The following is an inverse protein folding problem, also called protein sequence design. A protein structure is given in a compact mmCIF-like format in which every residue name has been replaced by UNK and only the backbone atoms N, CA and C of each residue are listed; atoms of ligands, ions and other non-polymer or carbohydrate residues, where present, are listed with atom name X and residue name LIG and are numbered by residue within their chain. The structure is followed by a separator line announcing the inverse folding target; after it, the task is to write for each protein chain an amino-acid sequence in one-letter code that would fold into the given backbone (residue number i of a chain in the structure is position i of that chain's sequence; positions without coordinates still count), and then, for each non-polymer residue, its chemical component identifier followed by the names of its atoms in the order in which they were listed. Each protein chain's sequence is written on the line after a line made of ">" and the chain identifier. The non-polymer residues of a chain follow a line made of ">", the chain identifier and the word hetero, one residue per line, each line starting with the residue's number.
data_IF_133643013205
#
_entry.id   IF_133643013205
#
_cell.length_a   1.000
_cell.length_b   1.000
_cell.length_c   1.000
_cell.angle_alpha   90.00
_cell.angle_beta   90.00
_cell.angle_gamma   90.00
#
_symmetry.space_group_name_H-M   'P 1'
#
loop_
_entity.id
_entity.type
_entity.pdbx_description
1 polymer ?
#
# COMPACT_ATOMS: atom_id res chain seq x y z
N UNK A 1 17.96 -7.49 14.66
CA UNK A 1 17.28 -6.74 14.45
C UNK A 1 16.24 -6.30 13.88
N UNK A 2 14.92 -5.78 14.51
CA UNK A 2 13.29 -5.85 14.55
C UNK A 2 13.54 -4.65 13.42
N UNK A 3 13.59 -4.87 11.56
CA UNK A 3 13.29 -4.03 10.77
C UNK A 3 12.08 -3.11 11.13
N UNK A 4 12.45 -2.07 11.48
CA UNK A 4 11.51 -1.02 11.91
C UNK A 4 10.92 0.21 10.76
N UNK A 5 10.00 0.02 9.87
CA UNK A 5 9.52 0.91 8.93
C UNK A 5 9.21 2.23 8.97
N UNK A 6 9.67 3.12 8.95
CA UNK A 6 9.25 4.50 9.36
C UNK A 6 8.08 5.06 8.20
N UNK A 7 7.51 6.06 8.64
CA UNK A 7 6.16 6.74 7.96
C UNK A 7 6.99 7.19 6.59
N UNK A 8 6.26 7.47 5.61
CA UNK A 8 6.85 7.57 4.19
C UNK A 8 7.30 9.33 4.35
N UNK A 9 6.54 9.76 5.14
CA UNK A 9 6.33 11.55 5.07
C UNK A 9 7.14 12.05 5.62
N UNK A 10 8.26 13.07 4.52
CA UNK A 10 9.30 13.31 4.39
C UNK A 10 10.17 13.51 6.11
N UNK A 11 9.37 14.55 6.55
CA UNK A 11 9.44 14.45 8.16
C UNK A 11 9.04 14.10 9.41
N UNK A 12 8.31 12.97 9.01
CA UNK A 12 7.83 12.16 9.98
C UNK A 12 8.89 10.87 10.69
N UNK A 13 9.22 11.34 11.51
CA UNK A 13 10.22 10.21 12.76
C UNK A 13 9.23 9.06 13.34
N UNK A 14 8.39 8.96 12.87
CA UNK A 14 7.48 7.45 14.09
C UNK A 14 7.80 6.58 12.86
N UNK A 15 7.83 5.65 13.54
CA UNK A 15 8.46 4.04 12.62
C UNK A 15 7.16 3.16 13.69
N UNK A 16 7.44 2.24 12.87
CA UNK A 16 6.05 0.88 13.42
C UNK A 16 7.78 -0.36 13.18
N UNK A 17 7.20 -1.72 14.38
CA UNK A 17 7.79 -2.50 13.37
C UNK A 17 7.28 -3.24 12.04
N UNK A 18 8.16 -3.86 11.38
CA UNK A 18 7.95 -4.12 9.94
C UNK A 18 7.40 -5.67 10.60
N UNK A 19 6.08 -5.25 9.30
CA UNK A 19 5.21 -6.77 9.00
C UNK A 19 4.69 -6.73 8.12
N UNK A 20 5.93 -7.80 7.27
CA UNK A 20 5.55 -7.96 5.56
C UNK A 20 3.96 -8.70 5.75
N UNK A 21 2.98 -7.91 4.36
CA UNK A 21 2.06 -8.72 3.98
C UNK A 21 2.30 -9.20 2.43
N UNK A 22 2.81 -10.00 2.47
CA UNK A 22 3.37 -10.88 1.40
C UNK A 22 1.92 -10.85 0.32
N UNK A 23 2.16 -10.88 -0.81
CA UNK A 23 1.10 -11.51 -1.55
C UNK A 23 1.54 -11.96 -2.84
N UNK A 24 1.78 -13.35 -3.37
CA UNK A 24 2.06 -13.62 -4.69
C UNK A 24 0.79 -13.61 -6.00
N UNK A 25 1.12 -12.99 -6.62
CA UNK A 25 0.27 -12.98 -8.08
C UNK A 25 0.43 -13.98 -9.56
N UNK A 26 -0.91 -14.20 -9.50
CA UNK A 26 -0.65 -15.09 -11.14
C UNK A 26 -0.52 -13.64 -12.48
N UNK A 27 0.99 -13.74 -12.82
CA UNK A 27 1.08 -12.34 -13.96
C UNK A 27 0.40 -13.05 -15.32
N UNK A 28 -0.74 -12.80 -15.57
CA UNK A 28 -1.52 -13.62 -16.86
C UNK A 28 -0.66 -13.36 -17.99
N UNK A 29 -0.11 -14.52 -18.61
CA UNK A 29 0.74 -14.28 -19.82
C UNK A 29 0.43 -16.04 -20.76
N UNK A 30 1.23 -15.82 -21.67
CA UNK A 30 0.99 -17.71 -22.28
C UNK A 30 1.76 -18.84 -21.59
N UNK A 31 2.79 -18.43 -20.80
CA UNK A 31 3.13 -19.65 -20.09
C UNK A 31 2.74 -19.25 -18.51
N UNK A 32 1.91 -20.55 -18.15
CA UNK A 32 1.09 -20.99 -16.97
C UNK A 32 2.02 -21.46 -15.84
N UNK A 33 1.95 -20.39 -14.88
CA UNK A 33 3.02 -20.70 -13.76
C UNK A 33 3.66 -19.55 -13.13
N UNK A 34 3.82 -18.50 -14.62
CA UNK A 34 4.79 -17.01 -14.24
C UNK A 34 3.98 -16.38 -12.28
N UNK A 35 4.46 -15.97 -11.66
CA UNK A 35 4.09 -15.19 -10.77
C UNK A 35 4.67 -14.32 -10.21
N UNK A 36 4.10 -12.76 -9.29
CA UNK A 36 4.61 -12.38 -8.97
C UNK A 36 4.73 -11.90 -7.68
N UNK A 37 5.74 -12.40 -6.84
CA UNK A 37 5.54 -12.05 -5.43
C UNK A 37 5.91 -10.62 -4.63
N UNK A 38 4.99 -9.99 -3.92
CA UNK A 38 5.20 -8.26 -3.35
C UNK A 38 4.86 -8.06 -2.21
N UNK A 39 5.43 -7.27 -1.27
CA UNK A 39 4.92 -7.18 -0.10
C UNK A 39 4.03 -5.60 -0.17
N UNK A 40 3.19 -5.62 0.21
CA UNK A 40 2.22 -4.44 0.29
C UNK A 40 1.67 -3.59 1.55
N UNK A 41 2.89 -4.28 2.39
CA UNK A 41 3.39 -3.66 3.36
C UNK A 41 4.58 -2.83 3.86
N UNK A 42 5.44 -2.43 3.12
CA UNK A 42 6.85 -2.38 2.81
C UNK A 42 6.28 -1.01 3.03
N UNK A 43 5.69 0.16 2.60
CA UNK A 43 5.29 1.30 2.78
C UNK A 43 4.39 1.74 4.16
N UNK A 44 4.52 2.48 4.48
CA UNK A 44 3.43 2.48 5.67
C UNK A 44 3.51 4.18 5.90
N UNK A 45 2.31 4.71 6.28
CA UNK A 45 1.75 6.13 6.68
C UNK A 45 1.00 6.09 7.94
N UNK A 46 1.84 6.73 9.16
CA UNK A 46 1.74 6.87 10.48
C UNK A 46 -0.09 7.32 10.85
N UNK A 47 -0.86 6.76 11.54
CA UNK A 47 -1.67 7.37 12.09
C UNK A 47 -2.55 8.54 11.81
N UNK A 48 -1.24 9.88 12.18
CA UNK A 48 -1.69 11.09 12.52
C UNK A 48 -1.62 11.47 10.58
N UNK A 49 -0.71 11.28 9.76
CA UNK A 49 -0.91 11.19 8.72
C UNK A 49 -1.54 10.42 7.53
N UNK A 50 -2.53 9.44 8.07
CA UNK A 50 -3.53 8.76 7.51
C UNK A 50 -4.82 10.05 7.62
N UNK A 51 -4.86 10.45 8.99
CA UNK A 51 -6.12 11.04 9.31
C UNK A 51 -6.10 12.53 8.06
N UNK A 52 -5.10 12.61 7.45
CA UNK A 52 -5.07 13.68 5.94
C UNK A 52 -5.48 13.35 4.93
N UNK A 53 -5.75 12.32 5.01
CA UNK A 53 -5.98 10.88 3.71
C UNK A 53 -7.83 11.16 3.71
N UNK A 54 -8.70 11.40 2.34
CA UNK A 54 -9.71 11.24 2.84
C UNK A 54 -10.48 9.99 2.74
N UNK A 55 -11.63 10.15 3.60
CA UNK A 55 -12.48 8.74 3.79
C UNK A 55 -12.71 8.03 2.68
N UNK A 56 -13.10 8.55 1.73
CA UNK A 56 -12.93 7.59 0.31
C UNK A 56 -12.22 7.41 -0.19
N UNK A 57 -10.93 7.93 -0.11
CA UNK A 57 -9.64 6.77 -0.35
C UNK A 57 -9.33 5.51 0.25
N UNK A 58 -9.40 6.03 1.67
CA UNK A 58 -8.91 5.08 2.75
C UNK A 58 -9.95 3.74 2.39
N UNK A 59 -11.48 4.13 2.15
CA UNK A 59 -12.32 3.09 1.83
C UNK A 59 -11.59 2.17 0.58
N UNK A 60 -11.14 2.62 -0.70
CA UNK A 60 -10.89 2.36 -1.75
C UNK A 60 -10.03 1.68 -1.74
N UNK A 61 -9.31 1.98 -0.48
CA UNK A 61 -8.06 1.46 -0.36
C UNK A 61 -7.88 0.01 0.17
N UNK A 62 -8.63 -0.22 1.15
CA UNK A 62 -9.23 -1.39 1.63
C UNK A 62 -10.11 -2.22 0.98
N UNK A 63 -10.89 -1.67 0.24
CA UNK A 63 -11.74 -2.82 -0.84
C UNK A 63 -10.59 -2.88 -1.74
N UNK A 64 -9.67 -2.12 -2.06
CA UNK A 64 -8.22 -2.93 -3.12
C UNK A 64 -7.87 -3.89 -2.55
N UNK A 65 -7.09 -3.68 -1.24
CA UNK A 65 -6.47 -4.83 -0.41
C UNK A 65 -7.26 -5.82 -0.48
N UNK A 66 -8.32 -5.76 -0.07
CA UNK A 66 -9.16 -7.24 0.03
C UNK A 66 -8.96 -7.62 -1.41
N UNK A 67 -9.61 -7.27 -2.17
CA UNK A 67 -9.46 -7.56 -3.62
C UNK A 67 -8.21 -8.48 -3.87
N UNK A 68 -7.32 -7.42 -3.94
CA UNK A 68 -5.45 -8.50 -4.07
C UNK A 68 -5.60 -10.05 -3.25
N UNK A 69 -5.94 -9.96 -1.99
CA UNK A 69 -5.73 -10.68 -1.25
C UNK A 69 -6.70 -12.13 -1.76
N UNK A 70 -8.09 -11.54 -2.08
CA UNK A 70 -9.15 -12.90 -2.82
C UNK A 70 -8.59 -13.56 -3.91
N UNK A 71 -8.45 -12.56 -5.11
CA UNK A 71 -8.50 -12.55 -6.45
C UNK A 71 -7.23 -13.42 -6.66
N UNK A 72 -6.24 -12.48 -6.38
CA UNK A 72 -4.39 -12.98 -6.63
C UNK A 72 -4.38 -12.92 -7.97
N UNK A 73 -4.81 -11.50 -8.68
CA UNK A 73 -4.55 -11.57 -10.44
C UNK A 73 -3.55 -9.61 -10.23
N UNK A 74 -2.51 -9.93 -11.59
CA UNK A 74 -1.73 -8.93 -11.71
C UNK A 74 -2.52 -7.60 -11.79
N UNK A 75 -3.97 -7.46 -12.42
CA UNK A 75 -4.48 -6.63 -12.33
C UNK A 75 -5.23 -6.10 -11.16
N UNK A 76 -5.47 -6.97 -10.07
CA UNK A 76 -6.24 -6.19 -9.17
C UNK A 76 -4.65 -5.41 -8.36
N UNK A 77 -3.29 -6.30 -8.38
CA UNK A 77 -2.40 -6.01 -7.35
C UNK A 77 -2.22 -4.16 -8.40
N UNK A 78 -2.04 -3.87 -9.55
CA UNK A 78 -2.42 -2.54 -10.33
C UNK A 78 -2.80 -1.77 -9.44
N UNK A 79 -4.46 -2.00 -9.46
CA UNK A 79 -5.75 -1.42 -9.04
C UNK A 79 -5.11 -0.90 -7.80
N UNK A 80 -4.68 -1.59 -6.72
CA UNK A 80 -4.22 -1.46 -5.58
C UNK A 80 -2.68 -0.49 -5.11
N UNK A 81 -1.86 -0.72 -6.12
CA UNK A 81 -0.84 0.21 -6.44
C UNK A 81 -1.23 1.86 -6.39
N UNK A 82 -1.98 1.41 -7.82
CA UNK A 82 -2.67 2.85 -7.95
C UNK A 82 -3.31 3.79 -6.83
N UNK A 83 -4.28 3.10 -6.42
CA UNK A 83 -5.03 3.47 -4.73
C UNK A 83 -4.19 4.08 -4.22
N UNK A 84 -2.85 3.32 -3.69
CA UNK A 84 -1.78 3.61 -2.82
C UNK A 84 -1.21 4.86 -3.38
N UNK A 85 -0.55 4.84 -4.73
CA UNK A 85 0.20 6.18 -5.09
C UNK A 85 -0.93 7.54 -4.54
N UNK A 86 -1.97 6.89 -5.10
CA UNK A 86 -3.01 7.87 -4.72
C UNK A 86 -3.13 8.73 -2.89
N UNK A 87 -3.48 7.51 -2.54
CA UNK A 87 -3.32 7.75 -0.56
C UNK A 87 -1.79 8.78 -0.22
N UNK A 88 -0.86 7.99 -0.68
CA UNK A 88 0.48 8.78 -0.83
C UNK A 88 0.71 10.21 -1.06
N UNK A 89 0.18 10.59 -2.48
CA UNK A 89 -0.24 11.87 -2.48
C UNK A 89 -0.71 12.36 -1.40
N UNK A 90 -2.36 12.16 -1.13
CA UNK A 90 -3.29 13.13 -0.39
C UNK A 90 -2.55 13.03 0.74
N UNK A 91 -1.63 11.95 1.72
CA UNK A 91 -1.34 12.29 3.25
C UNK A 91 0.14 13.12 2.75
N UNK A 92 1.30 13.33 1.90
CA UNK A 92 1.90 14.22 1.69
C UNK A 92 1.26 15.72 1.60
N UNK A 93 0.51 15.98 0.62
CA UNK A 93 -0.31 17.29 0.33
C UNK A 93 -0.69 18.07 1.91
N UNK A 94 -1.67 16.81 2.23
CA UNK A 94 -2.62 17.32 3.68
C UNK A 94 -1.21 17.30 5.01
N UNK A 95 -0.60 16.70 4.91
CA UNK A 95 1.08 17.02 5.99
C UNK A 95 1.67 18.47 5.83
N UNK A 96 1.64 18.82 4.32
CA UNK A 96 2.30 20.02 3.97
C UNK A 96 1.24 20.95 4.14
N UNK A 97 0.03 20.65 4.43
CA UNK A 97 -1.19 22.01 4.22
C UNK A 97 -1.36 22.49 3.08
N UNK A 98 -1.65 21.64 1.65
CA UNK A 98 -1.48 21.77 0.59
C UNK A 98 -2.72 20.86 0.24
#
# INVERSE_FOLDING_TARGET
>A
MADRIRCLIPYCRRTKRALPDLVTVDREGYDAGYTVTTDIAEEWICHDHWRAVPAATRRLLAAAKRKVKRVKTLTSLLVFSRVWARAKRQATEGAAGI
#
